data_IF_945830944028
#
_entry.id   IF_945830944028
#
_cell.length_a   1.000
_cell.length_b   1.000
_cell.length_c   1.000
_cell.angle_alpha   90.00
_cell.angle_beta   90.00
_cell.angle_gamma   90.00
#
_symmetry.space_group_name_H-M   'P 1'
#
loop_
_entity.id
_entity.type
_entity.pdbx_description
1 polymer ?
#
# COMPACT_ATOMS: atom_id res chain seq x y z
N UNK A 1 16.54 -23.96 -8.55
CA UNK A 1 15.45 -22.91 -7.39
C UNK A 1 16.41 -21.89 -7.14
N UNK A 2 16.55 -21.10 -8.08
CA UNK A 2 17.79 -19.72 -7.59
C UNK A 2 16.83 -18.89 -7.00
N UNK A 3 17.70 -18.44 -5.74
CA UNK A 3 17.19 -17.23 -4.97
C UNK A 3 18.74 -16.36 -4.65
N UNK A 4 18.49 -15.81 -5.73
CA UNK A 4 19.49 -14.54 -6.32
C UNK A 4 19.39 -13.78 -4.96
N UNK A 5 20.67 -13.31 -4.18
CA UNK A 5 21.00 -12.64 -3.47
C UNK A 5 21.15 -11.02 -4.15
N UNK A 6 19.48 -10.38 -3.60
CA UNK A 6 19.31 -8.79 -3.13
C UNK A 6 20.24 -8.47 -1.87
N UNK A 7 21.76 -7.98 -1.99
CA UNK A 7 22.53 -7.43 -1.33
C UNK A 7 22.10 -6.08 -1.48
N UNK A 8 21.56 -5.19 -0.49
CA UNK A 8 21.79 -4.30 -0.65
C UNK A 8 22.69 -3.32 -0.79
N UNK A 9 22.73 -1.96 -1.58
CA UNK A 9 24.10 -1.51 -1.81
C UNK A 9 24.24 0.06 -0.78
N UNK A 10 23.38 -0.25 0.44
CA UNK A 10 23.26 0.44 1.53
C UNK A 10 24.56 1.06 2.54
N UNK A 11 25.50 -0.07 2.51
CA UNK A 11 26.71 0.60 2.84
C UNK A 11 27.82 1.04 2.11
N UNK A 12 27.78 1.24 1.02
CA UNK A 12 28.40 1.52 0.26
C UNK A 12 28.28 3.21 0.23
N UNK A 13 26.65 3.74 0.25
CA UNK A 13 26.48 4.79 0.29
C UNK A 13 26.86 5.85 1.40
N UNK A 14 26.72 4.78 2.90
CA UNK A 14 27.57 5.26 3.74
C UNK A 14 29.18 5.30 3.84
N UNK A 15 29.55 5.17 2.59
CA UNK A 15 31.14 5.35 2.76
C UNK A 15 31.51 6.34 1.99
N UNK A 16 30.36 6.74 1.08
CA UNK A 16 31.03 7.86 0.18
C UNK A 16 30.34 9.21 1.09
N UNK A 17 29.01 8.89 2.32
CA UNK A 17 29.61 10.01 2.96
C UNK A 17 30.35 9.90 3.81
N UNK A 18 30.89 9.33 4.44
CA UNK A 18 32.30 9.61 5.77
C UNK A 18 33.76 9.96 4.42
N UNK A 19 33.59 9.46 3.17
CA UNK A 19 35.14 9.95 2.43
C UNK A 19 34.96 11.17 1.60
N UNK A 20 33.75 12.56 1.67
CA UNK A 20 33.68 13.60 1.10
C UNK A 20 34.11 14.34 2.64
N UNK A 21 35.21 14.47 3.05
CA UNK A 21 35.75 15.08 4.00
C UNK A 21 34.71 16.59 4.43
N UNK A 22 34.13 16.80 4.90
CA UNK A 22 34.13 18.19 5.66
C UNK A 22 33.70 18.28 7.22
N UNK A 23 34.86 17.86 7.64
CA UNK A 23 34.90 18.20 9.40
C UNK A 23 35.04 19.64 9.88
N UNK A 24 33.76 20.00 9.58
CA UNK A 24 33.61 21.46 10.99
C UNK A 24 33.22 20.41 11.97
N UNK A 25 34.16 20.28 13.12
CA UNK A 25 34.00 19.74 14.25
C UNK A 25 33.65 21.38 14.67
N UNK A 26 32.61 21.64 15.19
CA UNK A 26 32.49 22.47 15.99
C UNK A 26 32.73 21.96 17.36
N UNK A 27 33.34 22.96 18.69
CA UNK A 27 33.03 22.67 19.55
C UNK A 27 31.92 22.12 20.29
N UNK A 28 31.35 21.18 21.02
CA UNK A 28 30.11 21.30 21.76
C UNK A 28 29.31 22.12 22.39
N UNK A 29 30.09 23.02 22.87
CA UNK A 29 29.61 24.03 22.88
C UNK A 29 28.87 25.64 22.25
N UNK A 30 29.12 25.09 21.08
CA UNK A 30 28.43 26.52 20.26
C UNK A 30 26.93 24.92 19.23
N UNK A 31 26.29 24.14 19.62
CA UNK A 31 24.99 23.66 19.31
C UNK A 31 23.92 23.90 20.41
N UNK A 32 24.30 24.78 21.55
CA UNK A 32 23.23 24.99 22.28
C UNK A 32 22.28 26.28 21.90
N UNK A 33 22.19 27.09 20.84
CA UNK A 33 21.80 27.43 20.37
C UNK A 33 21.01 28.20 18.86
N UNK A 34 21.18 26.87 17.91
CA UNK A 34 20.86 26.48 16.94
C UNK A 34 18.96 26.43 17.54
N UNK A 35 18.48 27.62 16.78
CA UNK A 35 17.00 27.20 16.79
C UNK A 35 16.35 26.42 15.79
N UNK A 36 15.82 25.08 16.21
CA UNK A 36 15.17 23.80 15.85
C UNK A 36 14.38 24.17 14.29
N UNK A 37 14.85 24.06 13.46
CA UNK A 37 14.07 24.62 11.88
C UNK A 37 12.67 24.14 12.11
N UNK A 38 12.22 24.59 11.79
CA UNK A 38 10.63 24.74 11.84
C UNK A 38 10.16 23.55 10.61
N UNK A 39 10.31 22.03 10.61
CA UNK A 39 9.55 21.25 9.70
C UNK A 39 8.17 21.86 9.63
N UNK A 40 7.42 22.22 8.67
CA UNK A 40 5.52 22.49 8.92
C UNK A 40 5.43 21.31 7.76
N UNK A 41 5.15 20.43 8.71
CA UNK A 41 4.54 18.69 8.10
C UNK A 41 3.59 19.35 7.49
N UNK A 42 2.94 19.51 6.14
CA UNK A 42 1.64 19.67 4.98
C UNK A 42 0.88 19.15 5.70
N UNK A 43 -0.46 19.67 6.15
CA UNK A 43 -1.62 19.26 6.46
C UNK A 43 -2.01 18.20 5.53
N UNK A 44 -2.40 16.97 5.16
CA UNK A 44 -2.77 16.04 4.31
C UNK A 44 -4.48 16.08 4.87
N UNK A 45 -4.81 16.68 3.91
CA UNK A 45 -6.40 16.66 3.26
C UNK A 45 -6.18 15.22 3.00
N UNK A 46 -7.47 14.83 3.74
CA UNK A 46 -7.81 13.18 3.67
C UNK A 46 -8.77 13.80 2.02
N UNK A 47 -8.53 13.04 0.70
CA UNK A 47 -9.28 13.46 -0.11
C UNK A 47 -10.85 13.36 0.24
N UNK A 48 -11.93 13.52 -0.39
CA UNK A 48 -12.99 14.13 -0.12
C UNK A 48 -13.47 12.31 0.26
N UNK A 49 -14.76 12.14 1.00
CA UNK A 49 -15.20 10.60 1.23
C UNK A 49 -16.10 10.17 0.34
N UNK A 50 -15.38 9.91 -1.24
CA UNK A 50 -15.54 10.06 -2.28
C UNK A 50 -15.29 7.90 -2.44
N UNK A 51 -16.44 7.31 -2.26
CA UNK A 51 -16.23 5.88 -3.08
C UNK A 51 -15.51 5.50 -3.98
N UNK A 52 -14.52 5.04 -4.08
CA UNK A 52 -13.47 4.66 -5.15
C UNK A 52 -13.59 3.50 -5.61
N UNK A 53 -13.60 2.87 -6.84
CA UNK A 53 -13.01 1.65 -7.60
C UNK A 53 -11.88 1.25 -7.58
N UNK A 54 -11.34 0.50 -7.56
CA UNK A 54 -10.05 -0.19 -7.70
C UNK A 54 -10.44 -1.82 -8.62
N UNK A 55 -9.59 -1.99 -9.64
CA UNK A 55 -9.42 -3.08 -10.43
C UNK A 55 -8.80 -4.47 -9.63
N UNK A 56 -9.57 -5.22 -9.93
CA UNK A 56 -9.17 -6.51 -8.90
C UNK A 56 -8.16 -7.70 -10.08
N UNK A 57 -6.73 -7.02 -10.04
CA UNK A 57 -6.44 -7.86 -10.77
C UNK A 57 -6.22 -9.48 -10.67
N UNK A 58 -5.91 -9.99 -11.46
CA UNK A 58 -6.24 -11.74 -11.71
C UNK A 58 -5.28 -12.53 -10.46
N UNK A 59 -4.07 -11.70 -10.51
CA UNK A 59 -2.96 -12.23 -9.53
C UNK A 59 -3.16 -11.99 -8.08
N UNK A 60 -3.96 -11.31 -7.99
CA UNK A 60 -4.48 -11.14 -5.88
C UNK A 60 -4.91 -11.81 -5.61
N UNK A 61 -4.86 -12.40 -4.78
CA UNK A 61 -5.75 -13.35 -3.57
C UNK A 61 -7.20 -13.15 -3.48
N UNK A 62 -7.50 -11.79 -3.37
CA UNK A 62 -8.94 -11.02 -3.06
C UNK A 62 -9.90 -11.64 -4.57
N UNK A 63 -9.25 -11.59 -5.99
CA UNK A 63 -9.83 -12.20 -7.36
C UNK A 63 -10.30 -13.60 -6.64
N UNK A 64 -8.97 -14.64 -6.50
CA UNK A 64 -9.19 -15.81 -6.13
C UNK A 64 -10.37 -15.86 -5.12
N UNK A 65 -10.37 -15.18 -4.10
CA UNK A 65 -11.81 -15.49 -3.17
C UNK A 65 -12.53 -15.14 -3.35
N UNK A 66 -12.95 -14.15 -4.28
CA UNK A 66 -13.89 -13.86 -4.88
C UNK A 66 -14.82 -14.65 -5.72
N UNK A 67 -14.13 -15.17 -6.59
CA UNK A 67 -14.58 -16.19 -7.91
C UNK A 67 -14.73 -17.59 -7.11
N UNK A 68 -14.26 -17.82 -6.01
CA UNK A 68 -14.14 -19.28 -5.55
C UNK A 68 -15.70 -18.67 -4.46
N UNK A 69 -16.50 -17.70 -3.86
CA UNK A 69 -17.44 -17.23 -3.23
C UNK A 69 -18.71 -17.18 -4.04
N UNK A 70 -18.12 -16.88 -5.60
CA UNK A 70 -19.46 -16.98 -6.57
C UNK A 70 -19.64 -18.43 -6.80
N UNK A 71 -18.48 -19.06 -7.64
CA UNK A 71 -18.57 -20.72 -7.96
C UNK A 71 -18.93 -21.26 -6.28
N UNK A 72 -19.21 -20.77 -5.52
CA UNK A 72 -19.77 -21.84 -4.40
C UNK A 72 -21.64 -21.35 -3.80
N UNK A 73 -21.94 -19.79 -4.71
CA UNK A 73 -22.91 -19.49 -3.91
C UNK A 73 -24.19 -19.71 -5.35
N UNK A 74 -23.58 -20.90 -6.30
CA UNK A 74 -24.71 -21.37 -7.33
C UNK A 74 -25.76 -21.82 -6.76
N UNK A 75 -26.83 -21.78 -7.38
CA UNK A 75 -27.71 -22.56 -7.04
C UNK A 75 -27.50 -23.64 -7.66
N UNK A 76 -27.67 -24.04 -9.16
CA UNK A 76 -27.33 -24.88 -9.91
C UNK A 76 -25.61 -25.16 -10.04
N UNK A 77 -25.40 -26.64 -9.70
CA UNK A 77 -23.58 -26.90 -9.56
C UNK A 77 -23.51 -27.40 -10.56
N UNK A 78 -24.17 -27.82 -11.89
CA UNK A 78 -23.99 -27.96 -12.98
C UNK A 78 -23.92 -27.59 -14.10
N UNK A 79 -24.52 -26.24 -13.63
CA UNK A 79 -24.36 -24.73 -14.71
C UNK A 79 -22.76 -24.34 -14.60
N UNK A 80 -21.60 -24.19 -15.68
CA UNK A 80 -20.71 -23.80 -15.68
C UNK A 80 -20.63 -22.05 -16.17
N UNK A 81 -20.79 -21.38 -15.38
CA UNK A 81 -20.93 -19.78 -14.87
C UNK A 81 -19.96 -18.99 -15.89
N UNK A 82 -18.70 -19.81 -15.64
CA UNK A 82 -17.62 -19.28 -16.99
C UNK A 82 -18.29 -19.13 -18.20
N UNK A 83 -18.38 -20.33 -18.59
CA UNK A 83 -18.78 -20.57 -20.05
C UNK A 83 -19.84 -19.91 -20.42
N UNK A 84 -21.29 -19.65 -19.41
CA UNK A 84 -22.58 -19.27 -19.64
C UNK A 84 -22.37 -17.71 -19.35
N UNK A 85 -21.40 -17.11 -18.49
CA UNK A 85 -21.54 -15.62 -18.05
C UNK A 85 -20.22 -15.07 -18.64
N UNK A 86 -20.07 -14.64 -19.46
CA UNK A 86 -18.60 -13.89 -19.70
C UNK A 86 -18.51 -12.26 -18.91
N UNK A 87 -18.02 -12.61 -17.52
CA UNK A 87 -17.54 -11.81 -16.78
C UNK A 87 -16.74 -10.37 -17.28
N UNK A 88 -17.18 -9.34 -16.80
CA UNK A 88 -16.02 -8.30 -17.20
C UNK A 88 -15.12 -7.78 -16.03
N UNK A 89 -14.22 -7.10 -16.04
CA UNK A 89 -13.82 -6.51 -15.00
C UNK A 89 -13.90 -6.49 -13.44
N UNK A 90 -13.40 -6.97 -12.27
CA UNK A 90 -13.85 -7.18 -11.32
C UNK A 90 -13.16 -6.14 -10.53
N UNK A 91 -13.91 -5.48 -9.88
CA UNK A 91 -13.49 -4.13 -9.21
C UNK A 91 -14.08 -4.06 -7.73
N UNK A 92 -13.16 -3.69 -6.89
CA UNK A 92 -13.28 -3.61 -5.47
C UNK A 92 -13.84 -2.55 -5.11
N UNK A 93 -15.13 -2.43 -4.73
CA UNK A 93 -15.24 -0.83 -3.89
C UNK A 93 -14.90 -0.36 -2.87
N UNK A 94 -14.36 0.32 -2.54
CA UNK A 94 -14.02 0.77 -1.19
C UNK A 94 -14.73 2.64 -0.90
N UNK A 95 -15.67 2.23 0.31
CA UNK A 95 -16.25 3.27 0.84
C UNK A 95 -16.58 3.38 2.23
N UNK A 96 -15.22 4.31 3.04
CA UNK A 96 -15.29 4.13 3.86
C UNK A 96 -16.52 4.54 5.05
N UNK A 97 -17.08 5.18 4.62
CA UNK A 97 -18.43 5.72 5.64
C UNK A 97 -19.77 4.76 5.25
N UNK A 98 -19.44 3.57 4.24
CA UNK A 98 -20.50 2.64 4.52
C UNK A 98 -19.49 1.07 4.92
N UNK A 99 -18.38 1.49 5.25
CA UNK A 99 -17.69 0.38 5.91
C UNK A 99 -17.80 0.23 7.65
N UNK A 100 -18.07 1.87 7.31
CA UNK A 100 -18.09 2.37 9.29
C UNK A 100 -19.33 2.00 9.33
N UNK A 101 -20.39 1.93 8.92
CA UNK A 101 -22.06 1.90 9.27
C UNK A 101 -22.19 0.69 9.14
N UNK A 102 -21.53 -0.07 8.58
CA UNK A 102 -21.41 -1.55 8.35
C UNK A 102 -20.72 -2.15 9.72
N UNK A 103 -19.98 -1.64 9.99
CA UNK A 103 -18.92 -2.10 11.19
C UNK A 103 -19.58 -2.21 12.38
N UNK A 104 -20.27 -0.41 12.63
CA UNK A 104 -20.95 -0.48 13.61
C UNK A 104 -22.10 -1.28 14.27
N UNK A 105 -22.86 -1.81 12.61
CA UNK A 105 -24.65 -2.58 12.87
C UNK A 105 -24.29 -3.85 12.92
N UNK A 106 -23.15 -3.97 12.46
CA UNK A 106 -22.61 -5.91 13.22
C UNK A 106 -22.05 -6.16 14.45
#
# INVERSE_FOLDING_TARGET
VDNKNFKSNTWKILERLTSAGNMNILPAAMLENQPLKRITIPKIRRPAKEAHMELCLTDRREYSDINSAINKSRLDLNCDLQSSWQFGDIKLVYNYELEQKFSTKR
#
